data_IF_575665310176
#
_entry.id   IF_575665310176
#
_cell.length_a   1.000
_cell.length_b   1.000
_cell.length_c   1.000
_cell.angle_alpha   90.00
_cell.angle_beta   90.00
_cell.angle_gamma   90.00
#
_symmetry.space_group_name_H-M   'P 1'
#
loop_
_entity.id
_entity.type
_entity.pdbx_description
1 polymer ?
#
# COMPACT_ATOMS: atom_id res chain seq x y z
N UNK A 1 39.22 30.08 -3.72
CA UNK A 1 38.15 29.63 -2.70
C UNK A 1 37.57 29.03 -3.03
N UNK A 2 37.11 27.66 -2.48
CA UNK A 2 35.68 26.51 -3.22
C UNK A 2 35.03 26.68 -1.90
N UNK A 3 33.95 27.52 -2.29
CA UNK A 3 32.56 27.23 -0.92
C UNK A 3 31.70 25.80 -0.83
N UNK A 4 32.13 25.29 0.25
CA UNK A 4 31.82 23.62 0.53
C UNK A 4 30.16 23.83 0.64
N UNK A 5 29.31 23.85 -0.35
CA UNK A 5 27.74 24.04 0.30
C UNK A 5 27.86 22.79 0.52
N UNK A 6 27.53 22.61 2.27
CA UNK A 6 26.80 21.34 2.81
C UNK A 6 25.41 21.31 2.76
N UNK A 7 24.67 21.03 2.02
CA UNK A 7 23.82 20.82 1.87
C UNK A 7 23.13 20.25 3.27
N UNK A 8 22.36 20.85 3.95
CA UNK A 8 21.81 19.78 5.23
C UNK A 8 20.63 19.74 4.79
N UNK A 9 20.38 18.22 4.97
CA UNK A 9 19.36 17.55 4.64
C UNK A 9 18.65 17.66 6.36
N UNK A 10 17.93 18.26 5.56
CA UNK A 10 16.17 18.29 7.10
C UNK A 10 16.16 17.45 7.09
N UNK A 11 16.25 16.55 8.38
CA UNK A 11 15.54 15.49 8.78
C UNK A 11 14.34 15.36 9.18
N UNK A 12 13.49 15.18 8.54
CA UNK A 12 11.64 15.23 8.61
C UNK A 12 11.45 14.59 10.00
N UNK A 13 11.20 15.00 11.24
CA UNK A 13 10.86 14.10 12.12
C UNK A 13 9.63 13.16 12.19
N UNK A 14 10.14 11.54 12.22
CA UNK A 14 9.72 10.34 12.31
C UNK A 14 8.27 10.47 13.05
N UNK A 15 6.95 11.24 12.34
CA UNK A 15 5.88 10.75 13.37
C UNK A 15 5.42 9.32 13.16
N UNK A 16 5.26 8.65 14.32
CA UNK A 16 4.51 7.74 14.33
C UNK A 16 3.17 7.19 13.30
N UNK A 17 3.05 6.32 12.59
CA UNK A 17 1.57 6.26 11.76
C UNK A 17 0.51 5.70 12.87
N UNK A 18 -0.46 6.29 12.49
CA UNK A 18 -1.57 6.21 13.16
C UNK A 18 -2.69 4.98 12.52
N UNK A 19 -3.25 4.15 12.94
CA UNK A 19 -4.07 3.25 12.37
C UNK A 19 -5.68 3.79 12.98
N UNK A 20 -6.31 4.01 12.17
CA UNK A 20 -7.89 4.42 12.94
C UNK A 20 -8.84 2.77 12.60
N UNK A 21 -8.99 2.34 13.80
CA UNK A 21 -9.78 0.92 14.04
C UNK A 21 -11.57 1.49 14.72
N UNK A 22 -12.41 1.27 13.69
CA UNK A 22 -14.24 1.21 13.59
C UNK A 22 -14.42 -0.44 14.29
N UNK A 23 -14.58 -0.11 15.84
CA UNK A 23 -14.44 -1.68 16.10
C UNK A 23 -16.16 -1.70 16.63
N UNK A 24 -16.53 -3.37 16.32
CA UNK A 24 -18.00 -3.46 17.15
C UNK A 24 -17.86 -4.18 18.05
N UNK A 25 -18.15 -4.38 19.44
CA UNK A 25 -17.85 -5.64 20.75
C UNK A 25 -18.69 -6.73 20.10
N UNK A 26 -19.38 -6.70 19.48
CA UNK A 26 -20.37 -7.77 19.72
C UNK A 26 -20.36 -8.49 18.07
N UNK A 27 -18.81 -7.77 17.52
CA UNK A 27 -19.32 -8.50 15.93
C UNK A 27 -17.73 -9.30 16.35
N UNK A 28 -17.70 -10.77 16.47
CA UNK A 28 -17.07 -11.83 16.33
C UNK A 28 -15.70 -11.67 15.33
N UNK A 29 -15.74 -11.32 13.99
CA UNK A 29 -14.66 -10.46 12.93
C UNK A 29 -14.25 -9.15 13.65
N UNK A 30 -14.89 -8.67 14.11
CA UNK A 30 -14.12 -7.11 14.55
C UNK A 30 -13.14 -7.43 15.69
N UNK A 31 -13.41 -8.31 16.70
CA UNK A 31 -13.09 -8.47 17.74
C UNK A 31 -11.49 -8.91 17.02
N UNK A 32 -11.61 -10.30 16.33
CA UNK A 32 -10.69 -11.24 16.08
C UNK A 32 -9.66 -9.98 15.26
N UNK A 33 -10.36 -9.43 14.33
CA UNK A 33 -9.28 -8.10 13.40
C UNK A 33 -8.55 -7.35 14.79
N UNK A 34 -9.05 -6.57 15.75
CA UNK A 34 -8.54 -5.89 16.17
C UNK A 34 -7.62 -6.73 17.58
N UNK A 35 -7.27 -8.11 17.70
CA UNK A 35 -6.31 -8.68 18.31
C UNK A 35 -5.44 -9.11 17.68
N UNK A 36 -5.67 -9.79 16.39
CA UNK A 36 -4.61 -9.91 15.72
C UNK A 36 -3.52 -8.64 15.05
N UNK A 37 -4.02 -7.67 14.83
CA UNK A 37 -4.28 -5.67 14.81
C UNK A 37 -2.54 -5.53 15.91
N UNK A 38 -3.34 -6.26 17.35
CA UNK A 38 -2.50 -5.37 18.31
C UNK A 38 -1.16 -7.01 18.46
N UNK A 39 -1.50 -8.46 18.08
CA UNK A 39 -0.30 -8.78 18.28
C UNK A 39 0.70 -8.26 17.12
N UNK A 40 0.39 -7.68 16.32
CA UNK A 40 1.43 -7.02 15.05
C UNK A 40 1.95 -6.28 15.56
N UNK A 41 1.52 -5.51 16.56
CA UNK A 41 2.08 -4.23 17.45
C UNK A 41 3.24 -4.62 18.24
N UNK A 42 3.28 -5.27 18.97
CA UNK A 42 3.70 -6.24 19.67
C UNK A 42 4.77 -6.60 19.61
N UNK A 43 5.08 -7.66 18.03
CA UNK A 43 5.97 -7.97 17.27
C UNK A 43 7.24 -7.18 17.20
N UNK A 44 8.36 -7.76 17.40
CA UNK A 44 9.97 -6.77 17.06
C UNK A 44 9.88 -6.08 16.35
N UNK A 45 10.10 -4.80 16.18
CA UNK A 45 10.65 -4.27 15.08
C UNK A 45 12.01 -5.12 14.52
N UNK A 46 11.29 -4.95 12.85
CA UNK A 46 12.58 -5.85 12.30
C UNK A 46 14.18 -4.60 11.83
N UNK A 47 13.91 -3.18 12.17
CA UNK A 47 14.84 -2.29 11.32
C UNK A 47 15.76 -2.43 12.87
N UNK A 48 16.05 -2.92 13.06
CA UNK A 48 17.56 -2.97 14.41
C UNK A 48 18.31 -4.37 14.37
N UNK A 49 17.92 -5.36 13.91
CA UNK A 49 18.46 -6.58 13.90
C UNK A 49 19.78 -6.54 13.63
N UNK A 50 20.28 -5.25 12.77
CA UNK A 50 21.72 -5.31 12.92
C UNK A 50 22.52 -4.05 13.44
N UNK A 51 21.97 -4.09 14.92
CA UNK A 51 22.50 -3.15 15.75
C UNK A 51 23.01 -4.20 17.07
N UNK A 52 23.88 -4.77 16.59
CA UNK A 52 24.53 -5.68 17.71
C UNK A 52 25.58 -5.32 18.53
N UNK A 53 25.36 -3.56 19.80
CA UNK A 53 26.28 -3.77 20.55
C UNK A 53 25.56 -2.84 22.06
N UNK A 54 24.40 -2.61 22.00
CA UNK A 54 23.45 -1.60 22.75
C UNK A 54 22.45 -2.21 23.75
N UNK A 55 22.21 -1.98 25.21
CA UNK A 55 20.94 -2.79 25.78
C UNK A 55 19.95 -2.03 25.71
N UNK A 56 19.12 -2.33 25.75
CA UNK A 56 17.78 -1.80 25.44
C UNK A 56 17.19 -0.52 26.08
N UNK A 57 17.45 0.53 26.06
CA UNK A 57 17.11 1.92 26.60
C UNK A 57 15.76 2.53 26.29
N UNK A 58 15.06 2.54 26.92
CA UNK A 58 13.46 2.46 26.94
C UNK A 58 12.84 4.02 25.69
N UNK A 59 13.22 3.79 24.73
CA UNK A 59 13.11 4.88 23.66
C UNK A 59 12.70 4.66 22.78
N UNK A 60 11.98 3.71 22.20
CA UNK A 60 11.89 3.02 20.90
C UNK A 60 10.72 3.22 20.61
N UNK A 61 10.48 3.88 19.92
CA UNK A 61 8.80 4.49 19.00
C UNK A 61 8.45 3.68 18.41
N UNK A 62 6.90 2.98 18.56
CA UNK A 62 6.23 2.12 18.44
C UNK A 62 6.13 2.35 16.41
N UNK A 63 5.54 1.18 16.04
CA UNK A 63 5.76 1.23 14.67
C UNK A 63 4.37 1.66 13.95
N UNK A 64 3.78 1.89 14.45
CA UNK A 64 2.39 2.51 14.05
C UNK A 64 1.18 2.70 16.39
N UNK A 65 0.43 3.58 15.87
CA UNK A 65 -0.30 3.66 17.47
C UNK A 65 -1.65 3.56 16.72
N UNK A 66 -2.75 2.73 17.33
CA UNK A 66 -3.83 2.22 17.42
C UNK A 66 -5.16 3.36 17.83
N UNK A 67 -5.70 3.96 17.11
CA UNK A 67 -6.75 5.30 17.30
C UNK A 67 -7.94 4.31 17.23
N UNK A 68 -8.69 3.91 18.29
CA UNK A 68 -9.88 2.40 18.74
C UNK A 68 -10.93 3.17 18.85
N UNK A 69 -12.09 2.75 17.81
CA UNK A 69 -13.29 3.65 17.87
C UNK A 69 -14.08 2.80 18.17
N UNK A 70 -14.77 2.41 19.60
CA UNK A 70 -15.53 1.09 19.71
C UNK A 70 -17.11 1.66 19.69
N UNK A 71 -17.92 0.43 19.13
CA UNK A 71 -18.96 1.17 18.83
C UNK A 71 -19.44 2.42 18.12
N UNK A 72 -18.49 2.91 17.54
CA UNK A 72 -18.66 4.78 16.93
C UNK A 72 -18.74 3.88 15.33
N UNK A 73 -19.63 5.43 14.95
CA UNK A 73 -19.21 5.86 13.53
C UNK A 73 -17.80 6.22 13.27
N UNK A 74 -17.70 6.09 11.75
CA UNK A 74 -16.70 7.15 11.01
C UNK A 74 -17.29 8.25 11.29
N UNK A 75 -16.00 9.22 11.36
CA UNK A 75 -16.37 10.88 10.93
C UNK A 75 -16.53 10.78 9.63
N UNK A 76 -16.93 12.22 9.50
CA UNK A 76 -16.98 12.53 8.14
C UNK A 76 -15.97 12.35 7.20
N UNK A 77 -14.63 12.79 7.94
CA UNK A 77 -12.91 13.03 7.85
C UNK A 77 -12.48 11.83 7.43
N UNK A 78 -12.75 11.04 8.27
CA UNK A 78 -12.04 9.26 8.12
C UNK A 78 -13.18 9.09 6.67
N UNK A 79 -13.93 9.32 6.83
CA UNK A 79 -14.94 9.24 5.25
C UNK A 79 -14.32 9.51 3.77
N UNK A 80 -14.27 11.21 3.86
CA UNK A 80 -13.57 11.65 3.02
C UNK A 80 -12.04 11.25 2.27
N UNK A 81 -11.01 10.95 3.60
CA UNK A 81 -9.54 10.68 3.06
C UNK A 81 -9.88 9.24 2.74
N UNK A 82 -11.06 8.39 3.01
CA UNK A 82 -11.39 7.03 2.34
C UNK A 82 -11.41 7.33 0.92
N UNK A 83 -12.83 7.61 0.48
CA UNK A 83 -12.74 7.98 -0.64
C UNK A 83 -11.76 8.66 -1.56
N UNK A 84 -11.16 9.90 -0.98
CA UNK A 84 -10.20 10.53 -1.85
C UNK A 84 -8.90 9.85 -1.88
N UNK A 85 -8.45 9.74 -1.01
CA UNK A 85 -7.02 8.68 -1.09
C UNK A 85 -6.38 7.40 -0.64
N UNK A 86 -7.84 6.82 -0.67
CA UNK A 86 -7.60 5.26 -0.45
C UNK A 86 -8.30 4.42 -1.36
N UNK A 87 -9.12 4.95 -2.34
CA UNK A 87 -9.98 3.74 -3.01
C UNK A 87 -9.70 3.84 -4.55
N UNK A 88 -8.04 4.81 -4.91
CA UNK A 88 -7.18 4.24 -6.13
C UNK A 88 -5.82 3.97 -5.91
N UNK A 89 -5.72 3.70 -4.87
CA UNK A 89 -4.61 2.87 -4.37
C UNK A 89 -4.72 1.68 -4.70
N UNK A 90 -5.59 0.61 -4.20
CA UNK A 90 -5.32 -0.49 -4.29
C UNK A 90 -7.02 -1.18 -4.52
N UNK A 91 -6.93 -2.44 -5.59
CA UNK A 91 -8.38 -2.64 -6.10
C UNK A 91 -9.51 -3.66 -4.67
N UNK A 92 -8.25 -3.90 -3.46
CA UNK A 92 -8.58 -4.56 -2.08
C UNK A 92 -9.19 -3.48 -1.08
N UNK A 93 -8.94 -2.16 -1.77
CA UNK A 93 -9.53 -1.06 -0.56
C UNK A 93 -10.88 -0.84 -0.74
N UNK A 94 -11.31 -0.65 -2.53
CA UNK A 94 -12.41 -0.73 -2.72
C UNK A 94 -13.44 -1.85 -2.62
N UNK A 95 -13.07 -3.19 -2.81
CA UNK A 95 -14.19 -4.38 -1.46
C UNK A 95 -13.99 -3.77 -0.43
N UNK A 96 -13.07 -3.86 0.28
CA UNK A 96 -12.86 -3.42 2.27
C UNK A 96 -14.07 -2.01 2.04
N UNK A 97 -14.20 -1.19 1.17
CA UNK A 97 -15.21 -0.12 1.15
C UNK A 97 -16.64 -0.46 1.27
N UNK A 98 -16.51 -1.08 0.05
CA UNK A 98 -17.83 -1.67 -0.51
C UNK A 98 -18.53 -2.80 1.06
N UNK A 99 -18.00 -3.51 1.55
CA UNK A 99 -18.33 -3.97 2.46
C UNK A 99 -18.73 -3.44 4.06
N UNK A 100 -17.66 -1.78 4.30
CA UNK A 100 -17.86 -1.22 4.67
C UNK A 100 -18.98 -0.26 4.69
N UNK A 101 -19.65 0.34 3.69
CA UNK A 101 -20.35 1.32 3.13
C UNK A 101 -21.37 0.71 2.22
N UNK A 102 -21.83 -0.71 2.53
CA UNK A 102 -23.00 -1.05 1.56
C UNK A 102 -23.77 0.33 0.44
N UNK A 103 -24.45 1.62 1.75
CA UNK A 103 -25.16 1.95 0.70
C UNK A 103 -24.71 3.04 -0.19
N UNK A 104 -23.64 3.52 0.22
CA UNK A 104 -22.69 4.24 -0.59
C UNK A 104 -22.49 3.81 -2.22
N UNK A 105 -22.16 2.39 -1.64
CA UNK A 105 -21.82 2.03 -2.91
C UNK A 105 -22.37 1.30 -3.91
N UNK A 106 -23.50 0.55 -3.74
CA UNK A 106 -24.71 -0.04 -4.80
C UNK A 106 -24.34 -1.01 -5.35
N UNK A 107 -24.53 -0.58 -7.00
CA UNK A 107 -23.81 -2.09 -7.52
C UNK A 107 -22.61 -1.29 -8.30
N UNK A 108 -21.83 -0.76 -7.37
CA UNK A 108 -20.66 -0.10 -8.34
C UNK A 108 -19.93 -1.26 -8.32
N UNK A 109 -18.68 -1.11 -9.50
CA UNK A 109 -17.82 -2.49 -9.61
C UNK A 109 -16.48 -1.33 -9.54
N UNK A 110 -16.01 0.13 -9.79
CA UNK A 110 -15.31 0.69 -10.30
C UNK A 110 -14.97 2.17 -8.89
N UNK A 111 -13.82 2.19 -9.04
CA UNK A 111 -13.86 3.40 -7.71
C UNK A 111 -14.16 4.69 -8.15
N UNK A 112 -14.24 5.02 -9.48
CA UNK A 112 -14.33 5.93 -10.46
C UNK A 112 -16.08 6.39 -10.46
N UNK A 113 -16.59 5.07 -10.58
CA UNK A 113 -18.13 5.40 -10.49
C UNK A 113 -19.01 5.70 -8.69
N UNK A 114 -17.75 5.82 -8.31
CA UNK A 114 -18.44 6.13 -6.74
C UNK A 114 -18.75 7.49 -6.28
N UNK A 115 -20.12 8.00 -6.29
CA UNK A 115 -20.36 9.18 -5.75
C UNK A 115 -19.57 9.86 -4.24
N UNK A 116 -19.21 10.71 -4.38
CA UNK A 116 -18.71 11.82 -3.01
C UNK A 116 -19.87 11.95 -2.59
N UNK A 117 -20.28 11.44 -1.10
CA UNK A 117 -20.83 12.11 -0.88
C UNK A 117 -20.63 13.54 0.02
N UNK A 118 -21.47 14.80 0.32
CA UNK A 118 -21.14 15.90 0.83
C UNK A 118 -21.55 15.65 2.50
N UNK A 119 -20.50 16.72 3.26
CA UNK A 119 -20.88 16.30 4.90
C UNK A 119 -22.17 16.33 5.14
N UNK A 120 -23.42 17.47 4.33
CA UNK A 120 -24.71 17.50 5.25
C UNK A 120 -25.87 16.06 5.22
N UNK A 121 -25.17 15.73 3.91
CA UNK A 121 -25.80 13.90 3.37
C UNK A 121 -25.13 12.60 4.05
N UNK A 122 -24.24 13.09 4.31
CA UNK A 122 -23.09 12.00 5.12
C UNK A 122 -24.10 11.73 6.54
N UNK A 123 -23.97 13.13 7.29
CA UNK A 123 -24.10 12.95 8.37
C UNK A 123 -25.69 12.85 8.69
N UNK A 124 -26.76 13.09 7.29
CA UNK A 124 -27.99 12.88 7.32
C UNK A 124 -28.64 11.07 7.29
N UNK A 125 -27.79 10.69 6.66
CA UNK A 125 -27.81 9.44 6.38
C UNK A 125 -26.81 8.10 7.58
N UNK A 126 -26.12 9.06 7.72
CA UNK A 126 -25.44 8.20 9.23
C UNK A 126 -26.70 8.52 10.73
N UNK A 127 -27.42 9.40 10.36
CA UNK A 127 -28.32 10.08 11.77
C UNK A 127 -29.40 8.67 11.12
N UNK A 128 -29.99 8.93 10.17
CA UNK A 128 -31.04 8.11 9.99
C UNK A 128 -31.24 6.50 9.76
N UNK A 129 -30.23 6.24 9.58
CA UNK A 129 -30.07 4.66 8.90
C UNK A 129 -28.67 4.22 9.40
N UNK A 130 -27.83 4.00 10.55
CA UNK A 130 -26.91 4.17 11.22
C UNK A 130 -26.21 2.15 10.84
N UNK A 131 -26.84 1.46 10.99
CA UNK A 131 -26.85 0.14 10.86
C UNK A 131 -26.38 -0.52 9.61
N UNK A 132 -27.17 0.20 8.62
CA UNK A 132 -27.54 -0.18 6.95
C UNK A 132 -26.70 1.00 6.58
N UNK A 133 -25.85 1.93 7.18
CA UNK A 133 -24.94 2.70 6.41
C UNK A 133 -23.76 2.47 6.51
N UNK A 134 -23.02 1.74 7.72
CA UNK A 134 -21.93 1.44 8.27
C UNK A 134 -22.03 0.12 8.82
N UNK A 135 -20.73 -0.96 8.31
CA UNK A 135 -20.67 -2.45 9.02
C UNK A 135 -19.77 -2.30 9.37
N UNK A 136 -19.43 -1.59 11.12
CA UNK A 136 -17.55 -2.65 11.14
C UNK A 136 -17.11 -4.31 10.78
N UNK A 137 -16.31 -4.23 11.07
CA UNK A 137 -14.89 -3.40 11.18
C UNK A 137 -14.66 -2.67 9.83
N UNK A 138 -13.71 -1.50 10.34
CA UNK A 138 -13.22 -0.99 8.92
C UNK A 138 -11.65 -0.51 10.13
N UNK A 139 -10.47 -0.21 9.10
CA UNK A 139 -9.34 -0.37 9.85
C UNK A 139 -9.30 1.03 8.38
N UNK A 140 -8.36 2.10 8.95
CA UNK A 140 -7.71 2.75 8.20
C UNK A 140 -6.51 3.05 8.47
N UNK A 141 -5.41 3.00 7.52
CA UNK A 141 -3.97 3.47 7.77
C UNK A 141 -3.78 4.75 7.07
N UNK A 142 -4.17 5.52 7.39
CA UNK A 142 -3.35 6.64 7.04
C UNK A 142 -2.09 7.36 6.40
N UNK A 143 -1.35 6.37 6.59
CA UNK A 143 0.35 6.09 6.41
C UNK A 143 0.52 5.85 4.59
N UNK A 144 -0.24 4.97 4.69
CA UNK A 144 -0.03 4.08 3.35
C UNK A 144 -1.38 4.00 2.83
N UNK A 145 -2.42 5.44 2.68
CA UNK A 145 -4.01 5.15 2.22
C UNK A 145 -4.55 3.93 2.08
N UNK A 146 -4.55 2.92 2.88
CA UNK A 146 -5.10 1.36 3.03
C UNK A 146 -5.97 1.27 3.80
N UNK A 147 -6.97 1.07 3.47
CA UNK A 147 -8.25 0.32 4.39
C UNK A 147 -8.12 -1.48 4.39
N UNK A 148 -8.94 -2.08 5.57
CA UNK A 148 -8.98 -3.24 5.80
C UNK A 148 -10.55 -3.16 6.60
N UNK A 149 -11.02 -4.60 5.49
CA UNK A 149 -12.71 -5.14 6.53
C UNK A 149 -12.06 -6.40 6.59
N UNK A 150 -11.24 -7.67 6.51
CA UNK A 150 -10.73 -8.27 6.83
C UNK A 150 -9.67 -8.76 6.82
N UNK A 151 -9.08 -10.06 7.34
CA UNK A 151 -8.12 -10.53 7.13
C UNK A 151 -6.66 -10.37 6.52
N UNK A 152 -7.44 -10.49 4.99
CA UNK A 152 -6.56 -9.96 3.87
C UNK A 152 -6.22 -8.41 3.73
N UNK A 153 -7.22 -7.96 4.05
CA UNK A 153 -7.21 -6.31 4.28
C UNK A 153 -5.81 -6.20 5.20
N UNK A 154 -6.54 -6.48 6.36
CA UNK A 154 -5.08 -6.52 7.39
C UNK A 154 -3.54 -6.72 7.09
N UNK A 155 -3.38 -7.98 6.21
CA UNK A 155 -2.59 -8.48 6.58
C UNK A 155 -1.78 -7.46 4.98
N UNK A 156 -2.51 -7.02 4.09
CA UNK A 156 -1.81 -6.28 3.49
C UNK A 156 -1.10 -4.81 4.02
N UNK A 157 -2.26 -4.44 4.84
CA UNK A 157 -2.17 -3.10 5.85
C UNK A 157 -0.41 -3.11 6.29
N UNK A 158 -0.41 -4.34 7.06
CA UNK A 158 0.78 -5.01 8.12
C UNK A 158 1.86 -5.58 7.27
N UNK A 159 1.61 -6.14 5.94
CA UNK A 159 2.98 -5.72 5.19
C UNK A 159 4.08 -4.77 4.82
N UNK A 160 3.26 -3.45 4.76
CA UNK A 160 4.14 -2.14 4.88
C UNK A 160 5.31 -2.27 6.48
N UNK A 161 4.64 -2.45 7.28
CA UNK A 161 4.73 -2.22 9.03
C UNK A 161 6.12 -3.17 9.34
N UNK A 162 5.93 -4.71 8.17
CA UNK A 162 7.11 -5.80 9.09
C UNK A 162 7.99 -5.92 7.71
N UNK A 163 7.53 -5.27 6.46
CA UNK A 163 8.98 -5.35 5.71
C UNK A 163 9.86 -4.67 5.78
N UNK A 164 10.98 -6.14 6.06
CA UNK A 164 12.23 -5.12 6.02
C UNK A 164 12.44 -4.30 4.83
N UNK A 165 13.95 -3.04 5.46
CA UNK A 165 14.23 -2.35 4.54
C UNK A 165 15.09 -2.46 3.65
N UNK A 166 14.15 -2.78 2.69
CA UNK A 166 14.71 -3.22 1.09
C UNK A 166 14.24 -2.44 -0.29
N UNK A 167 13.27 -0.88 0.50
CA UNK A 167 12.55 -0.43 -1.01
C UNK A 167 13.04 0.92 -1.04
N UNK A 168 14.22 1.61 -0.39
CA UNK A 168 14.87 2.88 -0.63
C UNK A 168 16.40 2.97 -1.37
N UNK A 169 16.21 1.86 -2.42
CA UNK A 169 17.47 1.59 -3.20
C UNK A 169 17.16 2.17 -4.62
N UNK A 170 16.02 2.44 -5.12
CA UNK A 170 16.00 2.89 -6.40
C UNK A 170 15.44 3.67 -7.20
N UNK A 171 15.43 4.91 -5.98
CA UNK A 171 14.77 6.00 -6.66
C UNK A 171 15.68 7.12 -6.93
N UNK A 172 16.92 7.14 -7.56
CA UNK A 172 17.77 8.04 -7.87
C UNK A 172 18.80 7.41 -9.11
N UNK A 173 18.13 6.91 -10.50
CA UNK A 173 18.40 6.60 -11.91
C UNK A 173 17.26 7.14 -12.60
N UNK A 174 17.29 7.96 -12.77
CA UNK A 174 17.22 9.17 -14.58
C UNK A 174 17.32 10.83 -13.93
N UNK A 175 18.58 11.18 -13.88
CA UNK A 175 18.58 12.75 -14.99
C UNK A 175 20.01 12.76 -15.54
N UNK A 176 20.60 12.19 -16.39
CA UNK A 176 21.13 13.10 -17.40
C UNK A 176 20.22 13.07 -18.42
N UNK A 177 19.60 13.71 -18.99
CA UNK A 177 19.88 14.61 -20.61
C UNK A 177 21.15 15.68 -20.49
N UNK A 178 21.86 15.88 -21.68
CA UNK A 178 21.53 16.05 -23.00
C UNK A 178 22.90 16.16 -23.99
N UNK A 179 22.22 15.79 -25.17
CA UNK A 179 22.77 16.21 -26.30
C UNK A 179 24.66 15.79 -26.56
N UNK A 180 24.73 15.44 -28.25
CA UNK A 180 24.58 15.61 -29.41
C UNK A 180 25.52 14.50 -30.02
N UNK A 181 25.33 13.86 -31.14
CA UNK A 181 25.92 14.27 -32.21
C UNK A 181 25.45 13.23 -33.38
N UNK A 182 25.56 13.17 -34.91
CA UNK A 182 24.50 12.64 -35.75
C UNK A 182 25.35 11.84 -36.48
N UNK A 183 24.41 11.01 -37.75
CA UNK A 183 24.86 10.84 -38.88
C UNK A 183 24.75 9.19 -39.05
N UNK A 184 24.74 8.47 -40.52
CA UNK A 184 23.69 7.66 -40.84
C UNK A 184 24.65 6.63 -41.52
N UNK A 185 24.18 5.65 -42.30
CA UNK A 185 24.20 4.06 -41.96
C UNK A 185 24.94 3.45 -43.22
N UNK A 186 25.88 2.41 -42.80
CA UNK A 186 25.77 1.16 -44.00
C UNK A 186 25.94 -0.24 -43.47
N UNK A 187 25.83 -1.13 -44.19
CA UNK A 187 25.63 -2.41 -44.60
C UNK A 187 27.16 -3.10 -44.64
N UNK A 188 26.92 -4.20 -44.13
CA UNK A 188 28.14 -5.25 -45.04
C UNK A 188 29.82 -5.79 -44.31
N UNK A 189 29.40 -6.83 -44.36
CA UNK A 189 30.53 -7.76 -44.71
C UNK A 189 32.07 -7.85 -43.58
N UNK A 190 32.71 -8.92 -43.36
CA UNK A 190 33.42 -10.00 -43.06
C UNK A 190 35.10 -9.60 -42.62
N UNK A 191 36.06 -10.06 -42.08
CA UNK A 191 35.86 -11.88 -42.17
C UNK A 191 36.40 -12.21 -40.77
N UNK A 192 36.22 -13.10 -40.07
CA UNK A 192 36.99 -14.13 -39.49
C UNK A 192 38.17 -13.81 -38.22
N UNK A 193 37.47 -15.02 -36.90
CA UNK A 193 38.15 -15.90 -36.38
C UNK A 193 37.34 -16.57 -35.80
N UNK A 194 37.99 -17.93 -35.82
CA UNK A 194 36.33 -19.10 -35.81
C UNK A 194 36.91 -20.16 -34.78
N UNK A 195 36.54 -20.65 -34.26
CA UNK A 195 36.79 -21.99 -33.12
C UNK A 195 36.09 -22.08 -31.73
N UNK A 196 35.34 -22.11 -31.09
CA UNK A 196 34.70 -23.95 -31.25
C UNK A 196 33.01 -23.33 -30.95
N UNK A 197 32.34 -24.26 -31.41
CA UNK A 197 30.76 -24.15 -31.27
C UNK A 197 30.71 -24.89 -29.70
N UNK A 198 29.31 -25.10 -28.72
CA UNK A 198 28.10 -26.13 -29.22
C UNK A 198 26.74 -24.60 -29.44
N UNK A 199 25.54 -25.08 -30.13
CA UNK A 199 24.27 -24.40 -30.30
C UNK A 199 23.77 -25.75 -29.64
N UNK A 200 22.76 -24.67 -29.29
CA UNK A 200 21.14 -25.05 -29.14
C UNK A 200 20.34 -24.37 -29.95
N UNK A 201 19.38 -24.98 -30.63
CA UNK A 201 18.73 -24.05 -32.35
C UNK A 201 17.19 -23.78 -31.21
N UNK A 202 16.75 -22.92 -30.99
CA UNK A 202 15.09 -23.17 -31.13
C UNK A 202 14.49 -23.15 -32.59
N UNK A 203 13.59 -24.46 -32.99
CA UNK A 203 12.54 -23.92 -33.75
C UNK A 203 11.25 -24.55 -33.43
N UNK A 204 10.46 -23.30 -33.24
CA UNK A 204 9.30 -23.48 -33.96
C UNK A 204 8.13 -24.88 -33.75
N UNK A 205 6.85 -24.03 -33.30
CA UNK A 205 5.44 -24.44 -33.73
C UNK A 205 5.45 -25.02 -35.29
N UNK A 206 4.90 -26.42 -34.75
CA UNK A 206 3.56 -27.02 -35.91
C UNK A 206 2.96 -27.87 -35.03
N UNK A 207 1.78 -28.52 -35.43
CA UNK A 207 0.67 -28.34 -36.39
C UNK A 207 -0.16 -29.39 -35.82
N UNK A 208 -1.51 -28.80 -35.86
CA UNK A 208 -2.81 -29.84 -36.39
C UNK A 208 -3.03 -30.96 -36.24
N UNK A 209 -3.90 -31.35 -35.02
CA UNK A 209 -5.08 -32.17 -35.55
C UNK A 209 -5.41 -33.63 -35.71
N UNK A 210 -5.72 -34.12 -35.45
CA UNK A 210 -6.95 -35.63 -35.49
C UNK A 210 -6.03 -37.44 -35.32
N UNK A 211 -6.80 -37.74 -34.48
CA UNK A 211 -7.65 -38.85 -35.37
C UNK A 211 -8.51 -39.55 -34.24
N UNK A 212 -9.99 -39.81 -34.51
CA UNK A 212 -11.25 -40.48 -34.35
C UNK A 212 -11.46 -40.79 -32.68
#
# INVERSE_FOLDING_TARGET
>A
MISSFFRRIATVPKTVPVLTVYHNTSSKTSTHLVNKLRAYADLPSTAERYSETTPKLSGQLPKFVINLKENQLPSFEDYAFVHENCLGIHPGNLTSFQRSFPRITGSSRFAGDLEFLPESEYNQLMSSNRSRFFKPPLIIDHANSLIAHDDAGLDRIMANYLSCGIQDSHKNLNKEDDSSFQHIPHTSTNTSQEVHRTHYINPHVAEFADLY
#
